data_IF_080129382251
#
_entry.id   IF_080129382251
#
_cell.length_a   1.000
_cell.length_b   1.000
_cell.length_c   1.000
_cell.angle_alpha   90.00
_cell.angle_beta   90.00
_cell.angle_gamma   90.00
#
_symmetry.space_group_name_H-M   'P 1'
#
loop_
_entity.id
_entity.type
_entity.pdbx_description
1 polymer ?
#
# COMPACT_ATOMS: atom_id res chain seq x y z
N UNK A 1 15.79 1.50 13.32
CA UNK A 1 15.20 0.98 12.26
C UNK A 1 13.21 1.00 12.27
N UNK A 2 12.66 1.37 13.04
CA UNK A 2 11.06 1.60 13.12
C UNK A 2 10.64 3.02 11.68
N UNK A 3 11.84 3.60 11.66
CA UNK A 3 11.59 4.81 10.50
C UNK A 3 11.48 4.15 9.16
N UNK A 4 12.82 3.42 9.03
CA UNK A 4 13.00 2.75 7.96
C UNK A 4 12.15 1.76 7.23
N UNK A 5 11.03 0.91 8.06
CA UNK A 5 9.95 0.30 8.03
C UNK A 5 8.62 1.36 7.55
N UNK A 6 8.65 2.32 8.02
CA UNK A 6 8.00 3.00 7.79
C UNK A 6 7.82 3.84 5.97
N UNK A 7 8.95 4.09 5.82
CA UNK A 7 9.82 4.59 4.77
C UNK A 7 9.47 3.75 3.49
N UNK A 8 9.79 1.98 3.77
CA UNK A 8 9.53 1.40 2.86
C UNK A 8 7.83 1.19 2.30
N UNK A 9 6.43 1.16 3.21
CA UNK A 9 5.39 1.28 3.57
C UNK A 9 4.95 2.36 3.13
N UNK A 10 5.39 3.41 3.16
CA UNK A 10 5.42 4.65 2.18
C UNK A 10 5.56 4.55 0.87
N UNK A 11 6.76 3.91 0.65
CA UNK A 11 7.42 4.03 -0.45
C UNK A 11 6.37 2.62 -1.36
N UNK A 12 6.34 1.58 -1.12
CA UNK A 12 4.76 0.67 -1.69
C UNK A 12 3.86 0.92 -1.77
N UNK A 13 2.97 1.79 -0.42
CA UNK A 13 1.78 2.53 -1.09
C UNK A 13 1.98 3.53 -2.70
N UNK A 14 2.74 3.84 -2.57
CA UNK A 14 2.98 5.36 -3.91
C UNK A 14 3.31 4.25 -5.04
N UNK A 15 3.94 3.51 -5.14
CA UNK A 15 4.40 2.76 -6.43
C UNK A 15 2.93 1.48 -6.33
N UNK A 16 2.25 1.02 -5.45
CA UNK A 16 0.78 0.70 -5.98
C UNK A 16 0.12 1.51 -6.70
N UNK A 17 -0.26 2.78 -5.99
CA UNK A 17 -1.18 3.84 -6.81
C UNK A 17 -0.59 4.22 -8.35
N UNK A 18 0.62 4.15 -8.38
CA UNK A 18 1.37 4.20 -9.76
C UNK A 18 1.04 3.05 -10.54
N UNK A 19 1.13 1.63 -10.15
CA UNK A 19 1.05 0.83 -10.68
C UNK A 19 -0.68 0.78 -11.22
N UNK A 20 -1.73 1.20 -10.17
CA UNK A 20 -2.76 0.99 -10.93
C UNK A 20 -3.83 2.23 -11.27
N UNK A 21 -2.79 3.23 -11.68
CA UNK A 21 -2.95 4.50 -12.34
C UNK A 21 -2.08 3.91 -14.02
N UNK A 22 -1.54 3.31 -13.89
CA UNK A 22 -0.98 2.29 -15.08
C UNK A 22 -2.11 1.54 -15.53
N UNK A 23 -2.58 0.09 -14.78
CA UNK A 23 -3.28 -0.67 -15.23
C UNK A 23 -4.87 0.00 -16.04
N UNK A 24 -4.94 0.85 -15.22
CA UNK A 24 -6.21 1.55 -15.25
C UNK A 24 -6.29 2.33 -16.89
N UNK A 25 -4.87 2.53 -17.44
CA UNK A 25 -4.78 3.35 -18.91
C UNK A 25 -4.62 4.55 -18.54
N UNK A 26 -4.97 5.00 -16.89
CA UNK A 26 -4.85 6.66 -16.88
C UNK A 26 -3.41 7.39 -16.96
N UNK A 27 -3.30 8.62 -16.93
CA UNK A 27 -1.98 9.23 -16.68
C UNK A 27 -1.40 8.58 -15.34
N UNK A 28 0.13 8.75 -15.61
CA UNK A 28 -0.02 8.22 -14.12
C UNK A 28 0.71 8.46 -12.82
N UNK A 29 0.51 9.71 -13.02
CA UNK A 29 0.12 11.08 -12.05
C UNK A 29 -1.30 11.55 -11.84
N UNK A 30 -2.29 11.15 -12.43
CA UNK A 30 -3.93 11.72 -12.28
C UNK A 30 -4.13 11.13 -11.23
N UNK A 31 -3.74 9.94 -10.09
CA UNK A 31 -4.03 9.52 -8.64
C UNK A 31 -3.90 10.68 -7.78
N UNK A 32 -1.82 11.24 -8.30
CA UNK A 32 -1.60 12.10 -7.56
C UNK A 32 -1.86 13.29 -7.47
N UNK A 33 -2.70 13.89 -8.88
CA UNK A 33 -3.51 15.22 -8.63
C UNK A 33 -4.73 15.38 -7.79
N UNK A 34 -5.61 14.07 -8.19
CA UNK A 34 -7.17 14.00 -7.64
C UNK A 34 -7.23 12.46 -7.13
N UNK A 35 -7.15 12.62 -5.57
CA UNK A 35 -7.37 11.30 -4.46
C UNK A 35 -9.19 11.09 -5.11
N UNK A 36 -9.77 11.56 -4.86
CA UNK A 36 -11.45 12.20 -4.82
C UNK A 36 -11.66 11.70 -6.55
N UNK A 37 -11.08 11.87 -7.66
CA UNK A 37 -11.16 11.56 -8.81
C UNK A 37 -10.83 10.09 -8.98
N UNK A 38 -9.69 9.15 -8.24
CA UNK A 38 -9.14 8.05 -8.24
C UNK A 38 -10.24 6.98 -7.99
N UNK A 39 -11.03 7.26 -6.68
CA UNK A 39 -12.13 6.55 -6.44
C UNK A 39 -13.59 6.50 -6.97
N UNK A 40 -13.85 7.63 -7.80
CA UNK A 40 -14.44 7.96 -8.74
C UNK A 40 -14.41 7.36 -10.19
N UNK A 41 -12.94 6.79 -10.51
CA UNK A 41 -12.51 6.13 -11.53
C UNK A 41 -12.59 4.75 -11.58
N UNK A 42 -11.75 4.52 -10.66
CA UNK A 42 -12.03 3.13 -9.69
C UNK A 42 -13.11 2.07 -10.17
N UNK A 43 -12.66 0.80 -10.98
CA UNK A 43 -13.34 -0.42 -11.22
C UNK A 43 -13.22 -1.07 -9.86
N UNK A 44 -14.34 -2.23 -10.03
CA UNK A 44 -14.22 -3.36 -9.15
C UNK A 44 -13.02 -4.00 -8.40
N UNK A 45 -12.02 -3.85 -9.76
CA UNK A 45 -10.79 -4.80 -9.81
C UNK A 45 -10.17 -3.69 -8.93
N UNK A 46 -9.96 -2.71 -9.26
CA UNK A 46 -9.04 -1.79 -8.14
C UNK A 46 -9.40 -1.28 -6.92
N UNK A 47 -10.76 -1.80 -6.28
CA UNK A 47 -11.00 -2.00 -5.23
C UNK A 47 -10.61 -3.00 -4.33
N UNK A 48 -10.34 -4.65 -5.20
CA UNK A 48 -9.95 -5.60 -4.93
C UNK A 48 -8.39 -5.52 -4.56
N UNK A 49 -8.22 -5.03 -5.32
CA UNK A 49 -6.25 -4.73 -5.79
C UNK A 49 -5.95 -3.80 -4.37
N UNK A 50 -6.78 -2.76 -3.79
CA UNK A 50 -6.42 -1.84 -2.77
C UNK A 50 -6.90 -2.62 -1.81
N UNK A 51 -7.74 -3.38 -1.29
CA UNK A 51 -8.48 -4.23 -0.31
C UNK A 51 -7.63 -5.77 -0.05
N UNK A 52 -6.49 -5.81 -1.20
CA UNK A 52 -5.65 -7.35 -0.99
C UNK A 52 -4.17 -6.37 -0.46
N UNK A 53 -3.99 -5.05 -0.89
CA UNK A 53 -2.96 -4.31 -0.66
C UNK A 53 -2.84 -4.02 1.32
N UNK A 54 -4.27 -3.47 1.88
CA UNK A 54 -4.64 -3.28 3.23
C UNK A 54 -4.53 -4.42 3.88
N UNK A 55 -4.39 -5.42 3.25
CA UNK A 55 -4.62 -7.03 4.50
C UNK A 55 -3.32 -7.88 4.01
N UNK A 56 -2.27 -7.17 3.01
CA UNK A 56 -0.63 -7.64 3.17
C UNK A 56 -0.10 -6.46 4.02
N UNK A 57 -0.23 -5.18 4.39
CA UNK A 57 -0.54 -4.26 5.10
C UNK A 57 -0.50 -4.63 6.38
N UNK A 58 -1.30 -5.22 6.74
CA UNK A 58 -2.09 -4.83 8.48
C UNK A 58 -1.34 -6.25 8.80
N UNK A 59 -1.44 -7.58 7.90
CA UNK A 59 -0.26 -8.84 7.88
C UNK A 59 1.00 -8.39 8.43
N UNK A 60 1.85 -7.62 7.88
CA UNK A 60 3.10 -7.06 7.42
C UNK A 60 3.13 -6.42 9.67
N UNK A 61 2.42 -5.45 9.29
CA UNK A 61 2.56 -4.65 10.75
C UNK A 61 2.45 -5.68 12.20
N UNK A 62 1.09 -6.64 11.88
CA UNK A 62 0.93 -7.26 13.06
C UNK A 62 2.29 -7.97 13.15
N UNK A 63 2.63 -8.48 12.07
CA UNK A 63 3.91 -9.65 12.26
C UNK A 63 5.17 -8.85 12.46
N UNK A 64 5.66 -7.85 12.07
CA UNK A 64 6.34 -6.56 12.86
C UNK A 64 6.66 -5.99 14.07
N UNK A 65 4.88 -6.09 14.43
CA UNK A 65 4.92 -6.54 15.82
C UNK A 65 4.89 -7.77 16.92
N UNK A 66 4.77 -8.49 16.24
CA UNK A 66 4.69 -9.69 17.14
C UNK A 66 6.60 -9.96 16.88
N UNK A 67 6.99 -9.65 16.05
CA UNK A 67 8.26 -10.28 16.10
C UNK A 67 9.36 -9.44 17.27
N UNK A 68 8.85 -8.21 17.35
CA UNK A 68 9.44 -7.19 17.74
C UNK A 68 9.10 -7.79 19.53
N UNK A 69 8.14 -8.21 19.27
CA UNK A 69 7.79 -8.61 20.87
C UNK A 69 8.53 -10.17 21.42
N UNK A 70 9.24 -10.96 20.85
CA UNK A 70 9.76 -12.22 20.80
C UNK A 70 11.07 -11.42 21.34
N UNK A 71 11.63 -11.98 22.70
CA UNK A 71 12.72 -11.67 23.76
C UNK A 71 13.72 -12.57 22.46
N UNK A 72 15.31 -12.44 22.36
CA UNK A 72 15.93 -13.11 21.61
C UNK A 72 16.36 -14.35 22.21
N UNK A 73 15.78 -15.21 21.19
CA UNK A 73 15.94 -16.67 21.47
C UNK A 73 17.60 -17.14 22.19
N UNK A 74 17.48 -16.84 23.00
CA UNK A 74 18.64 -17.15 23.61
C UNK A 74 19.74 -18.73 23.00
#
# INVERSE_FOLDING_TARGET
MRALQSLLILLGTYLLIILIDYLQGLNIWHSFYSIKQYFTVARGEDYFLLISFMLIFLYLIIFSAIKNRQPPSS
#
